data_IF_426113040348
#
_entry.id   IF_426113040348
#
_cell.length_a   1.000
_cell.length_b   1.000
_cell.length_c   1.000
_cell.angle_alpha   90.00
_cell.angle_beta   90.00
_cell.angle_gamma   90.00
#
_symmetry.space_group_name_H-M   'P 1'
#
loop_
_entity.id
_entity.type
_entity.pdbx_description
1 polymer ?
#
# COMPACT_ATOMS: atom_id res chain seq x y z
N UNK A 1 15.41 15.63 29.00
CA UNK A 1 15.12 15.82 27.48
C UNK A 1 13.57 15.63 27.58
N UNK A 2 12.88 16.60 26.66
CA UNK A 2 11.83 16.24 26.27
C UNK A 2 11.23 15.58 25.76
N UNK A 3 10.45 14.62 25.81
CA UNK A 3 9.94 13.24 24.70
C UNK A 3 10.07 14.02 23.23
N UNK A 4 9.77 12.99 22.34
CA UNK A 4 9.96 13.37 21.27
C UNK A 4 8.95 13.60 20.83
N UNK A 5 8.26 14.67 19.54
CA UNK A 5 7.19 14.73 19.02
C UNK A 5 6.78 14.18 18.13
N UNK A 6 5.23 13.66 18.22
CA UNK A 6 5.01 12.44 17.05
C UNK A 6 3.75 13.02 16.20
N UNK A 7 3.38 12.74 14.73
CA UNK A 7 1.65 13.38 14.38
C UNK A 7 1.14 12.78 15.08
N UNK A 8 1.55 12.02 15.78
CA UNK A 8 -0.45 11.48 17.10
C UNK A 8 -0.61 12.97 18.17
N UNK A 9 0.59 13.43 18.09
CA UNK A 9 0.95 14.71 19.44
C UNK A 9 0.03 16.36 18.50
N UNK A 10 0.30 16.29 17.46
CA UNK A 10 -0.42 17.53 16.78
C UNK A 10 -1.91 17.30 15.88
N UNK A 11 -1.90 15.80 15.71
CA UNK A 11 -3.63 15.49 14.93
C UNK A 11 -4.57 15.86 16.10
N UNK A 12 -5.49 16.79 15.54
CA UNK A 12 -6.69 16.63 16.15
C UNK A 12 -7.35 15.44 16.48
N UNK A 13 -8.45 15.10 17.12
CA UNK A 13 -9.49 13.65 17.02
C UNK A 13 -9.72 13.23 15.88
N UNK A 14 -10.25 14.22 15.30
CA UNK A 14 -11.15 14.56 13.68
C UNK A 14 -10.00 13.49 12.69
N UNK A 15 -8.81 14.20 12.83
CA UNK A 15 -7.56 13.99 11.57
C UNK A 15 -7.29 12.66 12.32
N UNK A 16 -7.06 12.61 13.23
CA UNK A 16 -6.56 10.92 13.65
C UNK A 16 -7.67 9.94 13.53
N UNK A 17 -8.80 10.33 13.60
CA UNK A 17 -9.62 9.17 13.04
C UNK A 17 -9.68 8.81 11.55
N UNK A 18 -9.17 9.81 10.68
CA UNK A 18 -9.30 9.95 9.64
C UNK A 18 -8.36 9.83 8.72
N UNK A 19 -6.88 9.70 9.53
CA UNK A 19 -5.84 8.99 8.96
C UNK A 19 -5.95 7.65 9.30
N UNK A 20 -6.31 6.83 10.62
CA UNK A 20 -6.55 5.75 10.86
C UNK A 20 -7.73 5.20 10.07
N UNK A 21 -8.43 5.49 9.41
CA UNK A 21 -9.37 5.04 8.08
C UNK A 21 -8.50 4.82 7.30
N UNK A 22 -8.30 5.68 6.89
CA UNK A 22 -7.62 5.80 5.47
C UNK A 22 -6.26 6.44 5.16
N UNK A 23 -5.53 5.67 5.50
CA UNK A 23 -3.82 5.87 6.17
C UNK A 23 -3.05 6.31 4.31
N UNK A 24 -3.95 5.49 3.41
CA UNK A 24 -3.34 6.10 2.37
C UNK A 24 -3.91 7.10 0.98
N UNK A 25 -4.64 7.64 1.68
CA UNK A 25 -5.47 8.75 0.68
C UNK A 25 -4.60 10.38 1.37
N UNK A 26 -3.65 10.19 2.68
CA UNK A 26 -3.44 11.68 2.90
C UNK A 26 -2.27 12.53 2.27
N UNK A 27 -1.86 11.54 0.83
CA UNK A 27 -0.71 12.19 0.58
C UNK A 27 -0.31 13.99 0.21
N UNK A 28 -1.15 14.72 -0.32
CA UNK A 28 -0.87 15.94 -0.49
C UNK A 28 -1.28 16.49 0.79
N UNK A 29 -2.35 16.24 1.73
CA UNK A 29 -2.13 16.94 2.76
C UNK A 29 -1.17 16.86 3.73
N UNK A 30 -0.56 15.52 4.01
CA UNK A 30 0.88 15.68 4.70
C UNK A 30 1.90 16.66 4.36
N UNK A 31 1.77 16.90 2.93
CA UNK A 31 2.57 17.50 2.31
C UNK A 31 2.30 19.28 2.78
N UNK A 32 1.07 19.79 2.98
CA UNK A 32 0.48 21.02 3.26
C UNK A 32 0.87 20.80 4.53
N UNK A 33 0.87 20.02 5.49
CA UNK A 33 1.07 20.10 7.06
C UNK A 33 2.73 20.10 7.42
N UNK A 34 3.62 19.45 6.78
CA UNK A 34 4.91 19.84 6.33
C UNK A 34 5.46 21.04 5.86
N UNK A 35 4.84 21.37 5.31
CA UNK A 35 5.06 22.92 5.25
C UNK A 35 3.99 24.56 6.26
N UNK A 36 3.71 23.75 6.84
CA UNK A 36 3.09 24.46 8.46
C UNK A 36 2.05 25.14 7.50
N UNK A 37 1.58 24.66 7.03
CA UNK A 37 -0.14 25.15 6.27
C UNK A 37 -1.20 23.88 6.87
N UNK A 38 -1.72 24.82 7.73
CA UNK A 38 -3.09 23.82 8.47
C UNK A 38 -4.32 24.38 8.08
N UNK A 39 -4.49 24.49 6.91
CA UNK A 39 -5.82 24.99 6.22
C UNK A 39 -6.97 24.36 6.29
N UNK A 40 -6.57 22.58 6.10
CA UNK A 40 -7.57 22.19 6.20
C UNK A 40 -7.97 21.33 7.63
N UNK A 41 -7.14 21.53 8.92
CA UNK A 41 -7.58 21.54 9.81
C UNK A 41 -7.14 22.86 11.29
N UNK A 42 -8.64 23.45 11.35
CA UNK A 42 -8.35 24.57 12.16
C UNK A 42 -7.84 24.46 13.65
N UNK A 43 -8.81 23.07 13.93
CA UNK A 43 -8.43 22.57 15.33
C UNK A 43 -6.70 21.73 15.41
N UNK A 44 -6.04 21.09 14.34
CA UNK A 44 -4.63 21.19 14.53
C UNK A 44 -3.61 22.21 14.76
N UNK A 45 -4.27 23.14 14.27
CA UNK A 45 -3.55 24.89 14.52
C UNK A 45 -3.15 25.00 15.80
N UNK A 46 -4.72 24.94 16.36
CA UNK A 46 -4.85 24.95 18.11
C UNK A 46 -3.80 24.07 18.89
N UNK A 47 -3.73 23.37 18.44
CA UNK A 47 -3.07 22.04 19.20
C UNK A 47 -1.27 22.26 18.76
N UNK A 48 -0.73 22.76 17.69
CA UNK A 48 0.23 23.29 17.27
C UNK A 48 0.54 24.36 18.00
N UNK A 49 -0.45 25.44 18.32
CA UNK A 49 0.18 26.78 18.82
C UNK A 49 0.70 26.43 20.39
N UNK A 50 -0.33 25.29 20.73
CA UNK A 50 -0.34 25.40 22.42
C UNK A 50 1.33 24.31 22.33
N UNK A 51 1.44 23.60 21.36
CA UNK A 51 2.64 22.93 21.77
C UNK A 51 3.98 23.90 21.61
N UNK A 52 4.21 24.80 20.81
CA UNK A 52 4.84 25.67 20.47
C UNK A 52 4.87 26.99 21.60
N UNK A 53 4.04 27.08 22.17
CA UNK A 53 3.56 28.03 23.74
C UNK A 53 4.28 27.40 24.74
N UNK A 54 4.19 25.83 24.79
CA UNK A 54 4.65 24.89 25.94
C UNK A 54 6.30 24.57 26.03
N UNK A 55 7.30 24.00 24.77
CA UNK A 55 7.93 23.51 24.50
C UNK A 55 8.62 24.53 23.93
N UNK A 56 8.60 25.43 22.68
CA UNK A 56 8.90 26.07 21.84
C UNK A 56 9.31 25.05 20.59
N UNK A 57 9.92 25.73 19.70
CA UNK A 57 9.97 25.24 18.08
C UNK A 57 10.35 23.64 18.63
N UNK A 58 10.02 22.71 18.07
CA UNK A 58 10.07 21.64 17.76
C UNK A 58 10.22 20.67 16.20
N UNK A 59 10.82 19.34 16.09
CA UNK A 59 10.66 18.87 15.32
C UNK A 59 9.73 17.19 15.45
N UNK A 60 9.00 16.90 14.52
CA UNK A 60 8.38 16.05 14.44
C UNK A 60 9.18 14.72 14.02
N UNK A 61 9.47 13.62 14.97
CA UNK A 61 9.98 12.36 14.93
C UNK A 61 9.34 11.03 14.37
N UNK A 62 9.41 10.40 13.52
CA UNK A 62 8.66 8.96 13.24
C UNK A 62 9.30 7.94 13.79
N UNK A 63 8.93 7.43 14.53
CA UNK A 63 8.69 5.79 15.27
C UNK A 63 10.21 5.91 16.34
N UNK A 64 9.86 7.37 17.30
CA UNK A 64 11.24 7.35 18.06
C UNK A 64 11.83 6.54 19.05
N UNK A 65 10.77 5.16 19.45
CA UNK A 65 11.54 4.04 19.69
C UNK A 65 12.80 3.53 19.05
N UNK A 66 12.27 3.20 17.77
CA UNK A 66 13.38 2.44 17.27
C UNK A 66 15.14 2.95 17.16
N UNK A 67 16.05 2.51 17.29
CA UNK A 67 17.37 2.47 17.53
C UNK A 67 17.88 2.95 16.08
N UNK A 68 18.86 3.71 15.80
CA UNK A 68 18.97 3.91 14.29
C UNK A 68 19.66 2.79 13.52
N UNK A 69 19.91 1.62 14.26
CA UNK A 69 19.80 0.44 12.93
C UNK A 69 18.69 -0.20 12.92
N UNK A 70 17.27 -0.25 13.69
CA UNK A 70 16.46 -0.29 13.52
C UNK A 70 15.43 0.55 12.34
N UNK A 71 15.50 1.32 12.16
CA UNK A 71 15.17 2.91 11.40
C UNK A 71 16.11 2.40 9.71
N UNK A 72 17.41 1.86 9.99
CA UNK A 72 18.09 1.91 8.51
C UNK A 72 17.52 0.46 8.44
N UNK A 73 16.84 -0.47 9.25
CA UNK A 73 16.14 -1.52 8.83
C UNK A 73 15.00 -1.57 8.00
N UNK A 74 13.78 -0.69 9.09
CA UNK A 74 12.86 -0.66 8.33
C UNK A 74 12.48 -0.06 6.97
N UNK A 75 13.80 0.98 6.85
CA UNK A 75 13.77 1.67 5.21
C UNK A 75 14.45 0.89 4.61
N UNK A 76 15.05 -0.08 4.53
CA UNK A 76 15.69 -1.12 3.92
C UNK A 76 14.42 -2.15 3.42
N UNK A 77 13.71 -2.43 4.20
CA UNK A 77 12.39 -2.97 4.13
C UNK A 77 11.24 -2.37 3.15
N UNK A 78 11.39 -0.57 2.93
CA UNK A 78 10.58 0.41 2.31
C UNK A 78 11.38 0.11 0.91
N UNK A 79 12.52 -0.08 1.26
CA UNK A 79 12.59 0.43 -0.33
C UNK A 79 12.69 -1.03 -0.74
N UNK A 80 13.17 -1.72 -0.71
CA UNK A 80 12.86 -3.48 -0.99
C UNK A 80 11.36 -3.83 -1.48
N UNK A 81 9.99 -3.40 -0.85
CA UNK A 81 8.80 -3.37 -1.45
C UNK A 81 8.74 -2.69 -2.25
N UNK A 82 9.03 -1.35 -2.62
CA UNK A 82 9.36 -0.42 -4.39
C UNK A 82 10.10 -1.42 -4.87
N UNK A 83 10.93 -1.89 -5.02
CA UNK A 83 12.01 -2.32 -5.79
C UNK A 83 11.56 -4.14 -6.29
N UNK A 84 10.77 -4.92 -5.17
CA UNK A 84 10.23 -6.31 -5.48
C UNK A 84 9.53 -5.87 -6.55
N UNK A 85 7.98 -5.29 -5.66
CA UNK A 85 6.77 -4.70 -6.91
C UNK A 85 6.98 -4.20 -7.86
N UNK A 86 7.91 -3.29 -8.14
CA UNK A 86 8.06 -2.89 -9.57
C UNK A 86 8.78 -3.70 -10.70
N UNK A 87 9.60 -4.37 -10.36
CA UNK A 87 10.36 -5.33 -11.04
C UNK A 87 9.02 -6.52 -11.26
N UNK A 88 8.01 -6.71 -10.62
CA UNK A 88 7.47 -7.77 -10.74
C UNK A 88 6.24 -7.33 -11.39
N UNK A 89 6.05 -5.60 -11.81
CA UNK A 89 4.84 -4.91 -12.78
C UNK A 89 6.22 -4.79 -14.28
N UNK A 90 7.72 -5.40 -14.17
CA UNK A 90 8.33 -4.81 -15.22
C UNK A 90 8.66 -4.00 -15.69
N UNK A 91 8.53 -2.76 -14.17
CA UNK A 91 9.35 -1.55 -14.30
C UNK A 91 10.47 -1.60 -14.58
N UNK A 92 11.13 -0.73 -15.10
CA UNK A 92 12.90 -0.77 -15.68
C UNK A 92 13.10 0.09 -14.21
N UNK A 93 13.77 -0.68 -13.16
CA UNK A 93 14.49 -0.34 -12.09
C UNK A 93 15.86 0.07 -12.41
N UNK A 94 16.88 0.88 -11.77
CA UNK A 94 17.67 1.34 -11.96
C UNK A 94 18.40 0.90 -10.93
N UNK A 95 18.43 1.42 -9.81
CA UNK A 95 19.02 1.41 -8.45
C UNK A 95 18.17 1.18 -7.20
N UNK A 96 18.39 0.45 -6.19
CA UNK A 96 17.69 0.53 -5.07
C UNK A 96 18.91 0.55 -4.09
N UNK A 97 18.92 1.74 -3.51
CA UNK A 97 20.22 2.65 -2.08
C UNK A 97 18.86 2.75 -1.03
N UNK A 98 19.91 2.59 0.62
CA UNK A 98 19.67 3.84 1.82
C UNK A 98 20.40 4.49 1.74
N UNK A 99 20.31 5.59 2.36
CA UNK A 99 21.02 6.67 2.51
C UNK A 99 22.09 6.11 3.94
N UNK A 100 23.60 7.35 3.43
CA UNK A 100 24.60 6.69 4.11
C UNK A 100 24.50 6.86 5.65
N UNK A 101 23.05 8.13 5.99
CA UNK A 101 23.14 8.65 7.44
C UNK A 101 21.60 8.37 7.55
N UNK A 102 20.86 7.38 7.98
CA UNK A 102 19.28 7.38 7.81
C UNK A 102 18.93 8.83 9.08
N UNK A 103 19.24 9.41 9.60
CA UNK A 103 19.17 10.27 10.60
C UNK A 103 19.04 11.75 10.07
N UNK A 104 20.24 12.14 9.12
CA UNK A 104 20.37 13.53 8.39
C UNK A 104 19.66 13.29 7.15
N UNK A 105 19.93 12.44 6.55
CA UNK A 105 19.25 12.22 5.04
C UNK A 105 17.86 12.73 4.97
N UNK A 106 17.46 13.64 3.89
CA UNK A 106 16.10 13.85 4.07
C UNK A 106 15.00 12.70 3.33
N UNK A 107 15.97 11.52 3.08
CA UNK A 107 15.02 10.12 2.91
C UNK A 107 16.27 9.11 3.01
N UNK A 108 15.66 8.05 4.02
CA UNK A 108 15.92 6.72 4.70
C UNK A 108 16.33 5.75 3.44
N UNK A 109 16.69 6.07 2.21
CA UNK A 109 16.98 5.47 0.83
C UNK A 109 16.05 5.74 -0.88
N UNK A 110 15.91 5.25 -1.39
CA UNK A 110 15.66 5.23 -2.88
C UNK A 110 15.25 3.98 -3.60
N UNK A 111 14.54 4.21 -4.22
CA UNK A 111 14.48 3.05 -5.60
C UNK A 111 14.46 4.08 -6.70
N UNK A 112 15.27 3.81 -7.77
CA UNK A 112 15.23 4.98 -8.89
C UNK A 112 14.80 4.28 -10.47
N UNK A 113 14.42 4.69 -11.11
CA UNK A 113 13.42 4.14 -12.46
C UNK A 113 13.72 4.70 -13.09
N UNK A 114 13.80 4.53 -14.81
CA UNK A 114 14.22 5.25 -16.01
C UNK A 114 13.33 4.54 -17.09
N UNK A 115 11.78 5.51 -17.14
CA UNK A 115 10.71 4.88 -17.68
C UNK A 115 11.08 5.60 -19.43
N UNK A 116 11.21 5.29 -20.11
CA UNK A 116 11.74 5.72 -21.51
C UNK A 116 10.06 6.78 -22.04
N UNK A 117 10.50 7.55 -22.73
CA UNK A 117 9.39 8.45 -23.48
C UNK A 117 8.35 7.51 -23.96
N UNK A 118 7.05 7.74 -23.36
CA UNK A 118 5.78 6.95 -24.03
C UNK A 118 5.63 5.55 -23.20
N UNK A 119 5.96 5.26 -22.32
CA UNK A 119 6.48 3.82 -21.52
C UNK A 119 4.74 4.50 -20.43
N UNK A 120 3.90 3.29 -20.74
CA UNK A 120 2.41 3.13 -20.71
C UNK A 120 2.32 2.64 -19.10
N UNK A 121 1.64 2.82 -18.48
CA UNK A 121 1.54 2.89 -16.54
C UNK A 121 0.18 1.97 -16.68
N UNK A 122 -0.09 0.82 -16.17
CA UNK A 122 -1.54 0.85 -15.24
C UNK A 122 -1.24 1.73 -14.15
N UNK A 123 -2.77 2.26 -13.62
CA UNK A 123 -2.13 3.58 -12.69
C UNK A 123 -2.58 2.27 -11.54
N UNK A 124 -3.39 1.59 -11.43
CA UNK A 124 -3.36 0.51 -10.51
C UNK A 124 -1.34 -0.03 -10.09
N UNK A 125 -1.48 -0.40 -11.08
CA UNK A 125 0.28 -1.31 -10.39
C UNK A 125 1.30 0.15 -10.19
N UNK A 126 1.44 1.40 -10.73
CA UNK A 126 2.10 2.26 -10.32
C UNK A 126 2.40 2.74 -8.89
N UNK A 127 0.76 2.62 -8.39
CA UNK A 127 0.32 3.19 -7.26
C UNK A 127 0.96 2.14 -6.48
N UNK A 128 0.53 0.56 -6.56
CA UNK A 128 0.97 -0.37 -5.74
C UNK A 128 2.34 -0.55 -5.36
N UNK A 129 2.71 -0.40 -6.36
CA UNK A 129 4.54 0.15 -6.25
C UNK A 129 5.13 1.15 -5.04
N UNK A 130 4.26 2.47 -5.59
CA UNK A 130 4.61 3.23 -4.66
C UNK A 130 4.00 3.49 -2.87
N UNK A 131 2.65 2.53 -3.16
CA UNK A 131 2.41 1.82 -1.89
C UNK A 131 3.35 0.78 -0.55
N UNK A 132 3.69 0.11 -1.83
CA UNK A 132 4.37 -1.30 -1.64
C UNK A 132 5.83 -0.85 -0.32
N UNK A 133 6.19 0.22 -0.62
CA UNK A 133 6.92 0.87 0.79
C UNK A 133 6.95 0.84 1.93
N UNK A 134 5.61 1.51 2.00
CA UNK A 134 5.13 1.52 3.63
C UNK A 134 4.58 0.21 4.19
N UNK A 135 4.03 -0.44 2.72
CA UNK A 135 3.50 -1.68 3.56
C UNK A 135 4.63 -2.95 4.00
N UNK A 136 5.03 -2.83 3.11
CA UNK A 136 6.77 -3.53 3.76
C UNK A 136 7.17 -3.10 4.76
N UNK A 137 7.32 -1.55 5.38
CA UNK A 137 7.56 -1.72 6.53
C UNK A 137 6.94 -2.06 7.56
N UNK A 138 5.91 -1.68 7.51
CA UNK A 138 4.57 -2.14 8.44
C UNK A 138 5.03 -3.62 8.56
N UNK A 139 4.93 -4.28 7.68
CA UNK A 139 5.01 -5.71 7.96
C UNK A 139 6.14 -6.41 8.52
N UNK A 140 7.61 -5.58 8.23
CA UNK A 140 8.47 -5.69 8.75
C UNK A 140 8.56 -5.36 10.96
N UNK A 141 7.69 -4.45 11.09
CA UNK A 141 7.61 -4.17 12.21
C UNK A 141 6.87 -5.00 13.38
N UNK A 142 5.78 -5.55 12.61
CA UNK A 142 5.05 -6.91 12.79
C UNK A 142 6.17 -8.29 13.36
N UNK A 143 6.54 -8.04 12.04
CA UNK A 143 7.51 -9.18 12.24
C UNK A 143 8.68 -9.13 13.06
N UNK A 144 9.31 -7.89 13.91
CA UNK A 144 9.84 -7.74 14.90
C UNK A 144 9.06 -7.93 16.30
N UNK A 145 8.17 -8.20 15.66
CA UNK A 145 7.27 -8.22 17.74
C UNK A 145 6.78 -6.44 17.84
N UNK A 146 6.40 -5.75 16.99
CA UNK A 146 6.33 -4.16 17.94
C UNK A 146 4.55 -4.28 17.32
N UNK A 147 3.90 -4.25 18.56
CA UNK A 147 2.37 -4.13 18.56
C UNK A 147 2.23 -2.61 17.91
N UNK A 148 2.05 -2.80 16.42
CA UNK A 148 1.52 -1.08 16.27
C UNK A 148 0.70 -0.03 16.72
N UNK A 149 0.75 0.90 17.33
CA UNK A 149 -0.12 1.61 18.05
C UNK A 149 -0.62 2.80 17.11
N UNK A 150 -1.69 3.24 17.72
CA UNK A 150 -2.31 4.33 16.64
C UNK A 150 -0.91 5.35 16.24
N UNK A 151 -0.29 5.48 16.79
CA UNK A 151 0.53 6.31 16.30
C UNK A 151 2.06 6.09 15.61
N UNK A 152 2.23 4.54 15.70
CA UNK A 152 2.92 4.08 14.49
C UNK A 152 2.40 3.61 13.21
N UNK A 153 0.82 3.25 13.33
CA UNK A 153 -0.08 3.64 12.17
C UNK A 153 0.16 5.07 11.48
N UNK A 154 -0.28 6.09 12.17
CA UNK A 154 0.22 7.54 11.59
C UNK A 154 1.59 7.58 10.96
N UNK A 155 2.28 7.44 11.29
CA UNK A 155 3.76 7.27 11.25
C UNK A 155 3.76 6.26 9.78
N UNK A 156 3.77 5.20 9.91
CA UNK A 156 3.43 4.33 8.57
C UNK A 156 2.72 5.37 7.40
N UNK A 157 1.46 5.57 7.61
CA UNK A 157 0.62 7.02 6.81
C UNK A 157 1.79 8.01 6.03
N UNK A 158 2.24 8.76 7.17
CA UNK A 158 3.22 9.57 6.84
C UNK A 158 4.44 9.68 5.71
N UNK A 159 5.18 7.97 6.09
CA UNK A 159 6.00 7.69 5.46
C UNK A 159 5.92 6.98 4.38
N UNK A 160 4.52 7.33 3.55
CA UNK A 160 3.96 6.98 2.18
C UNK A 160 3.64 8.13 1.44
N UNK A 161 3.84 9.23 2.33
CA UNK A 161 3.56 10.69 1.96
C UNK A 161 4.45 10.96 0.09
N UNK A 162 5.97 11.07 0.27
CA UNK A 162 6.26 11.42 -0.78
C UNK A 162 6.22 10.53 -2.05
N UNK A 163 6.29 9.37 -1.53
CA UNK A 163 5.52 8.13 -2.56
C UNK A 163 4.44 8.15 -3.11
N UNK A 164 3.50 9.02 -2.59
CA UNK A 164 2.00 8.79 -2.82
C UNK A 164 1.78 10.50 -3.71
N UNK A 165 2.69 11.42 -2.89
CA UNK A 165 2.79 12.82 -4.30
C UNK A 165 3.32 12.28 -5.30
N UNK A 166 4.34 11.48 -5.67
CA UNK A 166 5.12 11.34 -6.89
C UNK A 166 4.09 10.89 -7.32
N UNK A 167 3.11 9.70 -7.00
CA UNK A 167 2.61 8.88 -7.54
C UNK A 167 1.43 9.89 -8.20
N UNK A 168 0.80 10.57 -7.52
CA UNK A 168 -0.15 11.51 -7.79
C UNK A 168 -0.20 12.36 -8.90
N UNK A 169 1.09 13.17 -9.11
CA UNK A 169 1.69 13.48 -9.80
C UNK A 169 1.69 13.20 -11.22
N UNK A 170 2.32 11.87 -11.49
CA UNK A 170 2.59 11.10 -12.60
C UNK A 170 1.54 10.48 -13.15
N UNK A 171 0.62 10.25 -12.21
CA UNK A 171 -1.11 9.62 -13.01
C UNK A 171 -1.98 10.82 -12.92
N UNK A 172 -2.14 11.86 -12.09
CA UNK A 172 -2.58 12.93 -12.26
C UNK A 172 -4.20 12.90 -11.32
N UNK A 173 -4.26 11.75 -10.58
CA UNK A 173 -5.09 10.99 -9.46
C UNK A 173 -4.56 11.12 -8.33
N UNK A 174 -5.39 11.56 -7.54
CA UNK A 174 -5.04 11.97 -5.95
C UNK A 174 -4.80 11.30 -5.12
N UNK A 175 -5.90 9.60 -5.41
CA UNK A 175 -6.34 8.58 -4.25
C UNK A 175 -6.02 7.34 -4.96
N UNK A 176 -5.27 6.65 -4.63
CA UNK A 176 -4.74 5.34 -5.00
C UNK A 176 -5.39 3.91 -4.71
N UNK A 177 -6.85 4.19 -4.35
CA UNK A 177 -7.73 3.02 -3.48
C UNK A 177 -7.16 1.55 -4.00
N UNK A 178 -7.47 1.64 -5.28
CA UNK A 178 -7.14 0.25 -6.36
C UNK A 178 -5.39 -0.34 -5.61
N UNK A 179 -4.53 0.51 -5.82
CA UNK A 179 -3.14 0.43 -5.56
C UNK A 179 -2.96 -0.27 -4.03
N UNK A 180 -4.04 0.57 -2.80
CA UNK A 180 -3.12 -0.11 -1.92
C UNK A 180 -3.62 -1.56 -1.58
N UNK A 181 -4.68 -1.93 -2.08
CA UNK A 181 -5.22 -3.11 -2.42
C UNK A 181 -4.14 -4.35 -2.84
N UNK A 182 -4.05 -3.74 -4.15
CA UNK A 182 -2.55 -4.77 -5.04
C UNK A 182 -1.21 -4.64 -4.00
N UNK A 183 -1.22 -3.45 -3.61
CA UNK A 183 0.06 -3.04 -2.29
C UNK A 183 0.00 -4.26 -1.44
N UNK A 184 -1.20 -4.41 -0.85
CA UNK A 184 -1.29 -5.66 0.27
C UNK A 184 -1.08 -6.86 -0.24
N UNK A 185 -1.72 -7.12 -1.65
CA UNK A 185 -1.54 -8.36 -1.74
C UNK A 185 -0.72 -8.39 -2.13
N UNK A 186 0.46 -7.69 -3.02
CA UNK A 186 1.60 -7.90 -3.14
C UNK A 186 2.52 -8.76 -2.44
N UNK A 187 2.73 -8.20 -1.03
CA UNK A 187 3.20 -7.96 -0.07
C UNK A 187 3.04 -8.96 1.45
N UNK A 188 1.88 -9.18 0.70
CA UNK A 188 1.30 -10.63 1.99
C UNK A 188 1.96 -11.73 1.44
N UNK A 189 2.15 -12.76 2.23
CA UNK A 189 2.99 -14.17 2.25
C UNK A 189 2.28 -14.84 0.71
N UNK A 190 1.26 -14.71 -0.01
CA UNK A 190 1.29 -15.45 -1.35
C UNK A 190 1.96 -14.84 -2.16
N UNK A 191 3.00 -14.03 -2.38
CA UNK A 191 3.50 -13.31 -4.01
C UNK A 191 4.85 -13.16 -3.25
N UNK A 192 5.27 -12.51 -2.36
CA UNK A 192 6.49 -11.41 -2.66
C UNK A 192 7.48 -11.22 -1.34
N UNK A 193 6.99 -11.60 0.04
CA UNK A 193 7.68 -10.84 0.79
C UNK A 193 9.00 -11.73 1.55
N UNK A 194 8.93 -13.30 0.96
CA UNK A 194 10.26 -13.92 1.11
C UNK A 194 11.06 -13.43 0.15
N UNK A 195 11.36 -12.90 -1.35
CA UNK A 195 11.73 -11.91 -2.03
C UNK A 195 11.96 -10.25 -1.11
N UNK A 196 11.40 -9.59 -0.60
CA UNK A 196 11.21 -8.10 -0.24
C UNK A 196 12.36 -8.47 1.05
N UNK A 197 12.31 -9.56 1.84
CA UNK A 197 13.19 -9.70 2.94
C UNK A 197 14.39 -9.93 2.63
N UNK A 198 14.72 -10.95 1.65
CA UNK A 198 16.18 -10.94 1.00
C UNK A 198 16.14 -10.03 0.45
N UNK A 199 15.78 -8.99 -0.51
CA UNK A 199 16.43 -7.66 -0.88
C UNK A 199 16.65 -6.88 -0.10
N UNK A 200 15.67 -6.79 0.86
CA UNK A 200 15.98 -5.99 2.06
C UNK A 200 17.62 -6.45 3.05
N UNK A 201 17.54 -7.56 2.96
CA UNK A 201 19.30 -8.25 3.63
C UNK A 201 20.07 -7.32 2.90
N UNK A 202 20.00 -7.78 1.67
CA UNK A 202 21.19 -7.17 0.23
C UNK A 202 21.01 -6.08 0.33
N UNK A 203 19.98 -5.59 0.79
CA UNK A 203 20.44 -3.61 0.72
C UNK A 203 20.95 -3.06 2.25
N UNK A 204 20.72 -3.87 3.26
CA UNK A 204 21.28 -3.47 4.37
C UNK A 204 22.83 -3.85 4.72
N UNK A 205 23.00 -4.82 3.70
CA UNK A 205 24.76 -5.23 3.32
C UNK A 205 25.19 -4.66 2.89
N UNK A 206 24.98 -4.08 1.42
CA UNK A 206 25.80 -3.66 0.30
C UNK A 206 25.45 -2.01 0.12
N UNK A 207 24.26 -1.43 1.10
CA UNK A 207 23.79 -0.61 0.95
C UNK A 207 23.14 0.33 -0.40
N UNK A 208 23.79 0.01 -1.28
CA UNK A 208 23.32 0.03 -2.83
C UNK A 208 23.14 -1.77 -3.96
N UNK A 209 21.67 -1.20 -4.25
CA UNK A 209 22.05 -2.79 -5.36
C UNK A 209 21.16 -2.44 -6.79
N UNK A 210 22.20 -2.86 -8.01
CA UNK A 210 21.92 -2.66 -9.12
C UNK A 210 20.07 -3.54 -9.82
N UNK A 211 19.89 -3.23 -10.52
CA UNK A 211 18.55 -4.10 -10.84
C UNK A 211 19.05 -5.26 -11.32
N UNK A 212 20.13 -5.67 -11.57
CA UNK A 212 21.00 -6.97 -12.19
C UNK A 212 20.41 -7.87 -11.10
N UNK A 213 21.69 -7.22 -9.69
CA UNK A 213 21.70 -7.98 -8.70
C UNK A 213 20.44 -8.04 -7.51
N UNK A 214 19.51 -6.68 -8.07
CA UNK A 214 18.20 -7.51 -7.23
C UNK A 214 17.35 -8.17 -7.60
N UNK A 215 17.37 -8.24 -9.00
CA UNK A 215 16.51 -9.36 -9.71
C UNK A 215 17.20 -10.74 -9.76
N UNK A 216 18.45 -10.80 -9.53
CA UNK A 216 19.65 -12.26 -8.96
C UNK A 216 18.85 -12.83 -7.64
N UNK A 217 18.77 -11.50 -6.82
CA UNK A 217 18.09 -11.91 -5.78
C UNK A 217 16.89 -12.22 -5.58
N UNK A 218 15.97 -11.99 -5.67
CA UNK A 218 14.64 -11.94 -5.76
C UNK A 218 14.23 -13.73 -6.23
N UNK A 219 14.85 -13.42 -7.60
CA UNK A 219 14.98 -15.19 -8.48
C UNK A 219 15.55 -16.20 -7.52
N UNK A 220 16.65 -15.83 -6.80
CA UNK A 220 16.72 -17.27 -5.59
C UNK A 220 16.03 -16.94 -4.58
N UNK A 221 14.90 -16.06 -4.25
CA UNK A 221 14.37 -15.86 -3.18
C UNK A 221 12.86 -16.98 -3.51
N UNK A 222 12.75 -16.74 -4.62
CA UNK A 222 11.22 -17.43 -5.63
C UNK A 222 11.40 -19.00 -4.90
N UNK A 223 10.43 -19.41 -4.22
CA UNK A 223 9.82 -21.03 -4.58
C UNK A 223 10.25 -21.93 -5.73
N UNK A 224 11.06 -22.66 -5.74
CA UNK A 224 10.82 -23.59 -6.67
C UNK A 224 9.46 -24.11 -6.80
N UNK A 225 8.89 -24.83 -8.06
CA UNK A 225 8.08 -25.66 -8.04
C UNK A 225 8.32 -26.76 -7.76
N UNK A 226 7.28 -27.65 -6.60
CA UNK A 226 7.35 -28.78 -6.12
C UNK A 226 7.59 -29.91 -7.63
N UNK A 227 8.47 -30.18 -8.06
CA UNK A 227 8.91 -31.42 -8.75
C UNK A 227 9.69 -30.54 -10.42
N UNK A 228 10.55 -29.67 -10.09
CA UNK A 228 11.95 -29.36 -10.98
C UNK A 228 13.09 -30.17 -10.73
N UNK A 229 13.41 -31.36 -11.83
CA UNK A 229 14.11 -32.27 -10.97
C UNK A 229 15.76 -31.61 -10.76
N UNK A 230 16.01 -31.49 -9.72
CA UNK A 230 17.81 -31.10 -9.25
C UNK A 230 18.02 -32.00 -10.91
N UNK A 231 18.70 -31.58 -10.96
CA UNK A 231 19.97 -32.43 -12.13
C UNK A 231 20.65 -33.19 -11.08
N UNK A 232 20.43 -34.41 -11.05
CA UNK A 232 21.09 -34.81 -10.17
C UNK A 232 22.27 -35.42 -10.76
N UNK A 233 24.13 -35.33 -10.24
CA UNK A 233 24.88 -35.92 -10.49
C UNK A 233 25.12 -37.31 -11.09
N UNK A 234 25.16 -37.98 -12.39
CA UNK A 234 25.45 -38.96 -13.03
C UNK A 234 26.33 -39.77 -11.77
N UNK A 235 24.90 -40.68 -10.84
CA UNK A 235 25.29 -42.00 -10.07
C UNK A 235 24.95 -43.50 -11.01
N UNK A 236 25.83 -44.13 -10.81
CA UNK A 236 25.77 -45.25 -11.83
C UNK A 236 24.46 -46.04 -11.50
N UNK A 237 23.92 -46.39 -12.63
CA UNK A 237 22.59 -47.79 -12.47
C UNK A 237 22.63 -48.54 -11.71
N UNK A 238 21.32 -48.90 -10.65
CA UNK A 238 21.22 -49.84 -9.51
C UNK A 238 20.11 -50.07 -9.53
N UNK A 239 19.15 -51.62 -10.08
CA UNK A 239 18.45 -52.30 -10.64
C UNK A 239 16.82 -51.67 -10.04
N UNK A 240 15.45 -51.55 -10.45
CA UNK A 240 14.55 -51.65 -10.16
C UNK A 240 13.99 -52.32 -9.05
N UNK A 241 12.73 -51.80 -8.41
CA UNK A 241 11.75 -52.70 -7.98
C UNK A 241 10.41 -51.47 -7.54
N UNK A 242 9.43 -52.06 -8.53
CA UNK A 242 8.20 -51.07 -8.18
C UNK A 242 7.40 -51.06 -7.03
N UNK A 243 7.00 -49.96 -6.30
CA UNK A 243 5.79 -50.42 -5.44
C UNK A 243 4.88 -49.52 -5.91
N UNK A 244 3.64 -49.44 -5.57
CA UNK A 244 2.05 -49.32 -5.95
C UNK A 244 1.98 -47.35 -5.66
N UNK A 245 1.03 -46.74 -6.36
CA UNK A 245 0.16 -45.66 -6.19
C UNK A 245 -0.55 -45.89 -4.67
N UNK A 246 -0.69 -44.84 -4.24
CA UNK A 246 -2.10 -44.37 -3.19
C UNK A 246 -2.32 -42.88 -3.40
N UNK A 247 -3.40 -42.27 -4.14
CA UNK A 247 -4.07 -41.31 -4.35
C UNK A 247 -4.38 -40.79 -2.83
N UNK A 248 -4.35 -39.44 -2.57
CA UNK A 248 -4.95 -38.62 -1.47
C UNK A 248 -5.55 -37.28 -1.67
N UNK A 249 -6.28 -36.99 -2.54
CA UNK A 249 -6.58 -35.51 -2.64
C UNK A 249 -6.90 -34.65 -0.95
N UNK A 250 -6.49 -33.70 -1.11
CA UNK A 250 -6.16 -32.78 0.06
C UNK A 250 -7.42 -32.01 0.39
N UNK A 251 -7.61 -32.91 1.62
CA UNK A 251 -9.17 -31.96 1.65
C UNK A 251 -8.25 -30.82 2.34
N UNK A 252 -8.82 -28.98 1.85
CA UNK A 252 -8.22 -27.82 2.32
C UNK A 252 -8.59 -28.07 3.41
N UNK A 253 -7.75 -27.71 4.59
CA UNK A 253 -8.45 -27.33 5.84
C UNK A 253 -9.25 -26.48 6.67
N UNK A 254 -9.83 -26.59 6.96
CA UNK A 254 -10.97 -25.77 7.91
C UNK A 254 -10.36 -23.85 8.10
N UNK A 255 -9.33 -24.50 8.45
CA UNK A 255 -8.32 -22.95 8.62
C UNK A 255 -7.89 -22.18 7.54
N UNK A 256 -8.18 -23.02 6.44
CA UNK A 256 -7.70 -22.37 4.91
C UNK A 256 -8.84 -22.01 4.47
N UNK A 257 -9.89 -22.75 5.06
CA UNK A 257 -11.12 -21.43 4.63
C UNK A 257 -11.67 -20.30 5.24
N UNK A 258 -11.34 -20.64 6.39
CA UNK A 258 -11.59 -19.43 7.13
C UNK A 258 -10.64 -18.28 6.96
N UNK A 259 -9.24 -18.67 6.78
CA UNK A 259 -8.48 -17.45 6.40
C UNK A 259 -8.48 -16.59 4.98
N UNK A 260 -9.05 -17.96 3.85
CA UNK A 260 -9.75 -16.82 2.41
C UNK A 260 -11.20 -16.29 2.75
N UNK A 261 -11.89 -16.57 3.56
CA UNK A 261 -13.34 -15.89 3.91
C UNK A 261 -13.05 -14.68 4.70
N UNK A 262 -11.75 -14.61 5.84
CA UNK A 262 -11.66 -13.42 6.42
C UNK A 262 -10.78 -12.46 5.51
N UNK A 263 -10.07 -12.67 4.17
CA UNK A 263 -9.23 -12.52 3.34
C UNK A 263 -10.49 -11.19 2.62
N UNK A 264 -11.53 -12.41 2.06
CA UNK A 264 -12.34 -11.96 1.37
C UNK A 264 -13.26 -10.84 1.95
N UNK A 265 -13.82 -11.32 2.87
CA UNK A 265 -14.27 -10.00 3.67
C UNK A 265 -13.68 -8.69 4.00
N UNK A 266 -12.42 -8.63 4.32
CA UNK A 266 -11.72 -7.55 3.73
C UNK A 266 -11.77 -6.67 2.58
N UNK A 267 -10.73 -6.98 1.95
CA UNK A 267 -11.50 -6.92 0.49
C UNK A 267 -12.84 -6.55 -0.07
N UNK A 268 -13.98 -7.20 0.77
CA UNK A 268 -14.91 -6.99 0.03
C UNK A 268 -15.41 -5.36 1.01
N UNK A 269 -15.10 -5.18 2.45
CA UNK A 269 -15.22 -4.09 2.75
C UNK A 269 -14.64 -2.72 2.32
N UNK A 270 -13.20 -3.08 2.03
CA UNK A 270 -12.54 -2.38 1.26
C UNK A 270 -12.83 -1.62 -0.19
N UNK A 271 -13.68 -2.33 -1.20
CA UNK A 271 -14.33 -2.43 -2.13
C UNK A 271 -15.76 -1.38 -1.89
N UNK A 272 -16.31 -1.70 -1.11
CA UNK A 272 -17.55 -1.20 -0.32
C UNK A 272 -17.00 0.42 -0.01
N UNK A 273 -15.57 0.50 0.51
CA UNK A 273 -15.81 1.88 0.70
C UNK A 273 -15.30 2.46 -0.48
N UNK A 274 -14.35 2.02 -1.81
CA UNK A 274 -14.35 2.62 -2.88
C UNK A 274 -15.23 3.01 -3.47
N UNK A 275 -16.33 2.04 -3.63
CA UNK A 275 -17.63 2.07 -4.69
C UNK A 275 -18.35 3.39 -3.90
N UNK A 276 -18.38 3.46 -2.77
CA UNK A 276 -18.61 5.00 -1.81
C UNK A 276 -18.59 5.83 -2.15
N UNK A 277 -17.15 6.35 -2.20
CA UNK A 277 -16.10 7.60 -2.77
C UNK A 277 -16.48 7.79 -4.22
N UNK A 278 -16.59 6.90 -4.88
CA UNK A 278 -16.66 6.51 -6.39
C UNK A 278 -18.17 7.34 -6.64
N UNK A 279 -18.97 6.75 -5.94
CA UNK A 279 -20.20 7.13 -6.03
C UNK A 279 -21.13 8.93 -5.26
N UNK A 280 -20.19 9.36 -4.57
CA UNK A 280 -19.80 10.74 -3.61
C UNK A 280 -19.33 11.45 -5.00
N UNK A 281 -18.35 10.93 -5.24
CA UNK A 281 -17.71 12.12 -6.61
C UNK A 281 -18.54 11.90 -7.36
N UNK A 282 -19.24 11.18 -8.14
CA UNK A 282 -20.43 10.99 -9.33
C UNK A 282 -21.19 12.02 -9.33
N UNK A 283 -21.96 12.31 -7.64
CA UNK A 283 -23.32 13.03 -7.16
C UNK A 283 -22.48 14.34 -7.40
N UNK A 284 -21.57 14.68 -6.86
CA UNK A 284 -21.00 15.89 -7.22
C UNK A 284 -20.99 15.93 -8.20
N UNK A 285 -20.48 15.58 -9.49
CA UNK A 285 -20.42 16.00 -10.44
C UNK A 285 -22.04 15.91 -11.20
N UNK A 286 -22.79 15.64 -11.01
CA UNK A 286 -24.15 16.04 -11.40
C UNK A 286 -24.92 17.03 -10.72
N UNK A 287 -24.35 17.54 -9.83
CA UNK A 287 -24.62 18.23 -8.97
C UNK A 287 -24.22 19.26 -9.85
N UNK A 288 -22.88 19.82 -9.65
CA UNK A 288 -22.29 20.61 -10.43
C UNK A 288 -22.57 20.95 -11.87
N UNK A 289 -23.44 19.99 -13.05
CA UNK A 289 -23.74 20.44 -13.48
C UNK A 289 -25.25 20.71 -13.94
N UNK A 290 -25.71 20.17 -12.85
CA UNK A 290 -27.31 20.47 -12.09
C UNK A 290 -27.22 22.31 -12.56
N UNK A 291 -26.17 22.77 -11.16
CA UNK A 291 -26.29 23.97 -10.69
C UNK A 291 -25.58 25.02 -12.40
N UNK A 292 -24.53 24.29 -12.91
CA UNK A 292 -24.22 25.28 -14.09
C UNK A 292 -25.49 25.28 -15.14
N UNK A 293 -26.58 25.12 -15.27
CA UNK A 293 -27.72 24.74 -15.99
C UNK A 293 -27.52 23.76 -16.64
N UNK A 294 -27.07 22.13 -16.70
CA UNK A 294 -27.13 21.98 -17.92
C UNK A 294 -28.41 20.64 -18.18
N UNK A 295 -29.37 21.11 -17.23
CA UNK A 295 -30.69 20.55 -16.79
C UNK A 295 -31.80 21.65 -18.00
N UNK A 296 -31.12 22.77 -18.30
CA UNK A 296 -31.87 24.35 -18.73
C UNK A 296 -31.12 24.16 -20.18
N UNK A 297 -30.38 23.84 -20.89
CA UNK A 297 -29.34 23.79 -21.54
C UNK A 297 -30.29 23.69 -22.98
N UNK A 298 -29.96 24.68 -23.64
CA UNK A 298 -30.30 24.43 -25.23
C UNK A 298 -29.32 23.86 -26.45
N UNK A 299 -27.97 23.21 -25.68
CA UNK A 299 -27.47 22.75 -26.08
C UNK A 299 -27.25 20.98 -25.48
N UNK A 300 -27.59 19.61 -26.31
CA UNK A 300 -27.74 18.86 -26.06
C UNK A 300 -26.07 17.91 -25.37
N UNK A 301 -25.43 18.18 -25.67
CA UNK A 301 -24.22 18.08 -25.26
C UNK A 301 -24.19 18.05 -22.74
N UNK A 302 -24.25 18.86 -22.52
CA UNK A 302 -24.65 19.08 -21.26
C UNK A 302 -25.47 18.08 -20.67
N UNK A 303 -26.76 18.19 -21.58
CA UNK A 303 -28.23 16.81 -21.17
C UNK A 303 -27.64 15.35 -21.30
N UNK A 304 -26.68 15.45 -22.39
CA UNK A 304 -26.42 13.50 -22.61
C UNK A 304 -25.12 13.52 -21.53
N UNK A 305 -24.27 14.48 -21.20
CA UNK A 305 -23.41 14.07 -20.04
C UNK A 305 -23.88 13.63 -18.78
N UNK A 306 -24.79 14.95 -18.30
CA UNK A 306 -25.36 14.16 -17.23
C UNK A 306 -26.29 13.20 -17.14
N UNK A 307 -26.96 12.80 -17.94
CA UNK A 307 -27.84 11.47 -18.25
C UNK A 307 -26.46 9.86 -18.04
N UNK A 308 -25.43 10.27 -18.75
CA UNK A 308 -24.00 9.27 -18.81
C UNK A 308 -24.01 9.12 -16.83
N UNK A 309 -23.64 10.35 -16.26
CA UNK A 309 -22.91 10.50 -15.10
C UNK A 309 -23.91 10.04 -14.09
N UNK A 310 -25.21 10.58 -14.05
CA UNK A 310 -26.89 9.56 -13.17
C UNK A 310 -26.96 7.70 -13.48
N UNK A 311 -26.63 7.14 -14.95
CA UNK A 311 -26.74 5.90 -15.81
C UNK A 311 -25.26 5.28 -14.38
N UNK A 312 -23.82 5.93 -14.92
CA UNK A 312 -23.05 5.38 -14.24
C UNK A 312 -23.36 5.39 -12.68
N UNK A 313 -23.78 6.36 -11.76
CA UNK A 313 -24.13 6.89 -10.36
C UNK A 313 -24.82 4.79 -10.03
N UNK A 314 -25.86 5.32 -10.75
CA UNK A 314 -27.20 4.17 -10.79
C UNK A 314 -26.50 2.77 -10.99
N UNK A 315 -25.51 2.10 -11.55
CA UNK A 315 -24.93 1.07 -12.01
C UNK A 315 -24.18 0.97 -10.30
N UNK A 316 -23.06 1.77 -10.18
CA UNK A 316 -22.32 1.80 -8.83
C UNK A 316 -23.37 1.51 -8.05
N UNK A 317 -24.60 2.47 -7.46
CA UNK A 317 -25.25 2.13 -6.43
C UNK A 317 -25.62 0.41 -6.38
N UNK A 318 -25.95 -0.16 -8.20
CA UNK A 318 -26.28 -1.54 -8.26
C UNK A 318 -25.30 -2.46 -7.63
N UNK A 319 -23.63 -2.43 -7.90
CA UNK A 319 -23.05 -3.23 -7.86
C UNK A 319 -22.44 -3.28 -6.64
N UNK A 320 -22.86 -2.23 -5.90
CA UNK A 320 -22.84 -1.98 -4.49
C UNK A 320 -23.57 -2.91 -3.27
N UNK A 321 -25.07 -2.45 -3.87
CA UNK A 321 -25.72 -3.83 -3.63
C UNK A 321 -25.52 -5.62 -3.48
N UNK A 322 -24.84 -5.49 -4.70
CA UNK A 322 -24.23 -7.11 -4.96
C UNK A 322 -22.79 -7.05 -4.33
N UNK A 323 -22.25 -6.73 -3.84
CA UNK A 323 -21.15 -6.46 -3.04
C UNK A 323 -21.79 -7.09 -1.47
N UNK A 324 -22.51 -5.68 -1.03
CA UNK A 324 -22.68 -6.16 0.12
C UNK A 324 -23.50 -7.18 0.50
N UNK A 325 -24.92 -8.23 -0.70
CA UNK A 325 -25.31 -9.44 -0.98
C UNK A 325 -24.23 -10.48 -0.63
N UNK A 326 -22.97 -10.19 -1.84
CA UNK A 326 -21.59 -11.36 -1.13
C UNK A 326 -21.25 -11.22 -0.41
N UNK A 327 -21.16 -10.25 0.92
CA UNK A 327 -20.86 -10.64 1.61
C UNK A 327 -21.26 -10.66 2.68
N UNK A 328 -22.49 -10.79 2.96
CA UNK A 328 -23.52 -11.27 3.96
C UNK A 328 -23.83 -12.58 3.65
N UNK A 329 -23.94 -13.10 2.26
CA UNK A 329 -23.46 -14.99 1.89
C UNK A 329 -22.45 -15.30 2.61
N UNK A 330 -21.52 -14.89 2.43
CA UNK A 330 -19.76 -14.80 3.12
C UNK A 330 -20.38 -15.42 4.74
N UNK A 331 -20.67 -14.27 5.32
CA UNK A 331 -20.60 -14.08 6.64
C UNK A 331 -21.74 -15.21 7.28
N UNK A 332 -22.76 -15.16 6.65
CA UNK A 332 -23.70 -16.50 6.85
C UNK A 332 -23.27 -17.51 6.89
N UNK A 333 -22.46 -18.27 5.77
CA UNK A 333 -21.27 -19.27 5.84
C UNK A 333 -20.85 -19.45 6.76
N UNK A 334 -19.67 -18.57 7.13
CA UNK A 334 -19.22 -18.51 8.58
C UNK A 334 -19.71 -18.79 9.71
N UNK A 335 -20.94 -18.78 9.78
CA UNK A 335 -21.33 -18.80 11.15
C UNK A 335 -22.27 -19.73 11.19
N UNK A 336 -21.87 -20.45 10.24
CA UNK A 336 -22.44 -22.06 9.67
C UNK A 336 -21.03 -22.57 10.03
N UNK A 337 -19.80 -22.70 10.35
CA UNK A 337 -18.89 -22.76 10.88
C UNK A 337 -18.46 -23.56 12.16
#
# INVERSE_FOLDING_TARGET
>A
MDAPIRWTDILCRECTADVLEFPWTWGRRWQRMRANDWSDCGTCSDTIDRLLATRGPFNVHLFPELSSWEKRDLNAAHEAGHAVVGLEFGYPMTVAELADDPTSAEFGGRVGWRFEKGFQFRNDQLEAMYLAGAMAGKRWLEEQGHALTDADRIDLSQSALDDMVVSAELTGFEVPVLGAVLAEQMVSDRVTWKQMSEVALNLRQFGRLSAAHTRSVIAAATPQPPGSPTTAAPVPASRTTAAATTSGGSAVGIDVIRQVMSSSNEKARFASGALREAWTQLDEIVTQLTNAGATESSQDGPQQAMAVYTQLRDQLDQFQNQVKEAIGQIEQYAGQL
#
